data_IF_054388892744
#
_entry.id   IF_054388892744
#
_cell.length_a   1.000
_cell.length_b   1.000
_cell.length_c   1.000
_cell.angle_alpha   90.00
_cell.angle_beta   90.00
_cell.angle_gamma   90.00
#
_symmetry.space_group_name_H-M   'P 1'
#
loop_
_entity.id
_entity.type
_entity.pdbx_description
1 polymer ?
#
# COMPACT_ATOMS: atom_id res chain seq x y z
N UNK A 1 -7.00 12.40 -19.45
CA UNK A 1 -6.69 11.23 -20.15
C UNK A 1 -8.08 9.70 -19.69
N UNK A 2 -8.03 8.47 -20.05
CA UNK A 2 -9.10 7.29 -19.40
C UNK A 2 -8.71 6.55 -19.22
N UNK A 3 -8.36 6.01 -17.77
CA UNK A 3 -7.75 4.51 -17.57
C UNK A 3 -8.89 3.89 -17.44
N UNK A 4 -9.00 2.35 -18.43
CA UNK A 4 -9.35 1.61 -18.25
C UNK A 4 -9.84 0.50 -17.46
N UNK A 5 -10.44 -0.21 -16.41
CA UNK A 5 -10.11 -1.00 -15.19
C UNK A 5 -11.40 -2.12 -15.44
N UNK A 6 -10.21 -3.46 -15.84
CA UNK A 6 -11.34 -4.83 -15.72
C UNK A 6 -10.74 -5.64 -14.78
N UNK A 7 -12.05 -6.06 -13.62
CA UNK A 7 -11.87 -6.62 -12.97
C UNK A 7 -11.80 -8.28 -13.55
N UNK A 8 -10.64 -9.18 -12.65
CA UNK A 8 -10.83 -10.74 -13.02
C UNK A 8 -10.78 -11.11 -11.83
N UNK A 9 -10.90 -12.45 -11.79
CA UNK A 9 -11.13 -13.46 -10.23
C UNK A 9 -9.69 -14.12 -10.74
N UNK A 10 -9.05 -14.32 -11.77
CA UNK A 10 -7.95 -15.03 -12.13
C UNK A 10 -7.10 -14.16 -13.04
N UNK A 11 -5.56 -13.65 -12.50
CA UNK A 11 -4.71 -13.46 -13.86
C UNK A 11 -4.71 -14.09 -14.78
N UNK A 12 -4.61 -13.79 -15.93
CA UNK A 12 -4.27 -14.60 -17.15
C UNK A 12 -2.76 -15.19 -17.15
N UNK A 13 -2.43 -16.01 -17.69
CA UNK A 13 -1.46 -16.37 -18.21
C UNK A 13 -1.24 -16.15 -19.41
N UNK A 14 -0.21 -15.60 -19.85
CA UNK A 14 0.79 -14.29 -19.39
C UNK A 14 -0.02 -13.03 -19.25
N UNK A 15 0.26 -12.61 -17.54
CA UNK A 15 -0.15 -11.37 -16.91
C UNK A 15 0.28 -10.45 -17.97
N UNK A 16 -0.83 -9.68 -18.78
CA UNK A 16 -1.10 -8.72 -19.15
C UNK A 16 -1.72 -7.41 -19.15
N UNK A 17 -1.22 -6.54 -18.83
CA UNK A 17 -1.63 -4.75 -18.46
C UNK A 17 -1.94 -4.76 -16.99
N UNK A 18 -0.61 -5.25 -16.11
CA UNK A 18 -0.82 -5.40 -14.82
C UNK A 18 -0.66 -3.74 -14.86
N UNK A 19 -0.71 -2.99 -13.64
CA UNK A 19 -0.32 -1.94 -13.33
C UNK A 19 0.61 -2.04 -12.57
N UNK A 20 1.90 -1.21 -12.65
CA UNK A 20 2.78 -1.30 -11.73
C UNK A 20 2.68 -1.18 -9.97
N UNK A 21 1.48 -0.17 -9.85
CA UNK A 21 1.28 0.00 -8.51
C UNK A 21 0.20 1.15 -8.81
N UNK A 22 -0.93 1.07 -7.73
CA UNK A 22 -2.08 2.06 -7.75
C UNK A 22 -1.84 2.54 -6.42
N UNK A 23 -1.93 4.29 -6.26
CA UNK A 23 -1.50 4.72 -5.20
C UNK A 23 -3.11 5.36 -5.01
N UNK A 24 -3.28 5.60 -3.58
CA UNK A 24 -4.33 6.06 -2.73
C UNK A 24 -4.19 7.07 -2.18
N UNK A 25 -4.71 8.52 -1.38
CA UNK A 25 -4.87 8.99 -0.64
C UNK A 25 -5.79 8.61 0.36
N UNK A 26 -5.25 8.25 1.93
CA UNK A 26 -5.65 7.43 2.72
C UNK A 26 -6.09 8.64 4.07
N UNK A 27 -6.68 8.09 4.95
CA UNK A 27 -7.16 8.79 6.16
C UNK A 27 -7.10 7.84 7.49
N UNK A 28 -6.57 8.05 8.34
CA UNK A 28 -6.75 7.23 9.51
C UNK A 28 -6.00 6.37 9.52
N UNK A 29 -4.01 6.64 9.59
CA UNK A 29 -3.27 5.81 9.48
C UNK A 29 -3.40 4.81 10.49
N UNK A 30 -3.43 4.93 11.56
CA UNK A 30 -3.29 3.43 12.66
C UNK A 30 -4.34 2.75 12.50
N UNK A 31 -5.43 3.00 12.03
CA UNK A 31 -6.99 2.50 11.87
C UNK A 31 -6.86 1.54 10.19
N UNK A 32 -5.89 2.23 9.46
CA UNK A 32 -5.72 1.11 8.70
C UNK A 32 -4.68 -0.19 8.67
N UNK A 33 -3.74 0.72 9.48
CA UNK A 33 -2.75 -0.03 9.25
C UNK A 33 -3.38 -1.50 10.35
N UNK A 34 -3.71 -1.39 11.29
CA UNK A 34 -5.00 -2.50 12.31
C UNK A 34 -5.64 -3.53 11.71
N UNK A 35 -6.51 -2.97 9.99
CA UNK A 35 -7.55 -3.45 9.38
C UNK A 35 -6.72 -4.20 9.10
N UNK A 36 -5.56 -3.62 8.40
CA UNK A 36 -4.16 -4.64 7.38
C UNK A 36 -3.94 -5.89 8.44
N UNK A 37 -2.97 -5.58 9.37
CA UNK A 37 -2.43 -6.68 10.62
C UNK A 37 -3.39 -7.67 10.96
N UNK A 38 -4.93 -7.05 11.34
CA UNK A 38 -5.98 -8.06 11.34
C UNK A 38 -6.28 -9.15 10.19
N UNK A 39 -5.79 -8.56 8.90
CA UNK A 39 -5.63 -9.31 8.00
C UNK A 39 -4.98 -10.18 7.93
N UNK A 40 -3.43 -10.41 8.74
CA UNK A 40 -2.83 -11.09 8.53
C UNK A 40 -1.76 -10.65 7.04
N UNK A 41 -2.13 -9.71 6.75
CA UNK A 41 -1.21 -8.84 5.52
C UNK A 41 0.01 -8.26 6.19
N UNK A 42 1.44 -8.17 5.55
CA UNK A 42 2.30 -7.46 5.76
C UNK A 42 2.51 -5.76 5.13
N UNK A 43 3.20 -4.94 5.56
CA UNK A 43 2.78 -3.57 4.60
C UNK A 43 4.86 -3.23 5.53
N UNK A 44 4.78 -2.38 4.14
CA UNK A 44 6.18 -1.76 4.30
C UNK A 44 5.85 0.21 4.38
N UNK A 45 6.35 0.56 5.44
CA UNK A 45 6.13 2.11 5.34
C UNK A 45 7.26 3.23 5.32
N UNK A 46 7.15 3.76 4.33
CA UNK A 46 8.22 5.12 4.44
C UNK A 46 7.91 6.70 4.47
N UNK A 47 8.83 7.86 4.93
CA UNK A 47 8.47 9.13 5.13
C UNK A 47 9.06 9.46 3.89
N UNK A 48 8.10 10.69 3.06
CA UNK A 48 8.76 11.23 1.78
C UNK A 48 9.93 12.51 2.23
N UNK A 49 10.36 12.72 1.77
CA UNK A 49 11.33 13.82 2.42
C UNK A 49 10.72 15.08 2.77
N UNK A 50 11.35 16.18 3.14
CA UNK A 50 10.72 17.62 3.43
C UNK A 50 10.74 17.91 1.69
N UNK A 51 9.96 19.31 1.61
CA UNK A 51 8.96 19.78 2.55
C UNK A 51 7.50 19.10 3.28
N UNK A 52 7.20 18.21 1.66
CA UNK A 52 5.86 17.15 2.15
C UNK A 52 5.85 16.27 3.07
N UNK A 53 6.78 15.57 3.63
CA UNK A 53 6.81 14.62 5.09
C UNK A 53 5.35 14.16 5.19
N UNK A 54 4.98 12.78 3.87
CA UNK A 54 3.78 12.43 3.66
C UNK A 54 4.51 11.31 4.24
N UNK A 55 2.97 10.30 4.85
CA UNK A 55 3.30 9.08 5.31
C UNK A 55 3.17 7.94 4.27
N UNK A 56 3.81 6.68 3.71
CA UNK A 56 3.39 5.96 2.78
C UNK A 56 3.44 4.72 2.94
N UNK A 57 2.54 3.76 2.99
CA UNK A 57 2.30 2.50 3.14
C UNK A 57 2.01 1.64 1.70
N UNK A 58 3.11 0.65 1.50
CA UNK A 58 2.95 -0.33 0.40
C UNK A 58 2.74 -1.53 0.93
N UNK A 59 1.80 -2.31 0.14
CA UNK A 59 1.42 -3.79 0.29
C UNK A 59 1.07 -4.20 -1.17
N UNK A 60 1.29 -5.33 -1.02
CA UNK A 60 0.70 -6.09 -2.47
C UNK A 60 -0.26 -6.64 -2.29
N UNK A 61 -1.46 -6.48 -3.33
CA UNK A 61 -2.65 -7.13 -4.03
C UNK A 61 -2.56 -8.85 -4.12
N UNK A 62 -3.08 -9.60 -4.22
CA UNK A 62 -2.97 -10.92 -4.51
C UNK A 62 -2.50 -11.42 -5.95
N UNK A 63 -2.57 -10.16 -6.67
CA UNK A 63 -1.83 -9.97 -8.12
C UNK A 63 -0.34 -9.99 -8.52
N UNK A 64 -0.30 -9.56 -6.93
CA UNK A 64 1.46 -9.20 -6.64
C UNK A 64 1.67 -7.60 -7.58
N UNK A 65 0.54 -6.68 -7.62
CA UNK A 65 0.79 -5.41 -7.95
C UNK A 65 0.79 -4.69 -6.40
N UNK A 66 1.44 -3.66 -6.43
CA UNK A 66 2.02 -2.92 -5.27
C UNK A 66 0.63 -1.61 -5.05
N UNK A 67 0.46 -2.10 -3.76
CA UNK A 67 -0.81 -0.71 -3.62
C UNK A 67 -0.14 0.31 -2.41
N UNK A 68 -0.12 1.28 -2.77
CA UNK A 68 0.58 2.37 -1.73
C UNK A 68 -0.79 3.41 -1.49
N UNK A 69 -0.72 3.60 -0.17
CA UNK A 69 -1.56 4.04 0.65
C UNK A 69 -0.61 5.79 1.18
N UNK A 70 -1.26 6.83 0.45
CA UNK A 70 -0.41 8.13 0.85
C UNK A 70 -1.34 8.69 2.75
N UNK A 71 -0.67 9.03 3.37
CA UNK A 71 -1.26 9.69 4.41
C UNK A 71 -0.81 10.89 4.62
N UNK A 72 -1.73 11.97 5.46
CA UNK A 72 -1.07 13.53 5.46
C UNK A 72 0.01 13.33 6.58
N UNK A 73 1.17 14.46 6.56
CA UNK A 73 2.02 14.16 7.34
C UNK A 73 1.94 14.59 9.21
N UNK A 74 0.77 15.09 9.23
CA UNK A 74 0.49 14.87 10.76
C UNK A 74 -0.19 13.82 11.09
N UNK A 75 -0.41 12.79 10.64
CA UNK A 75 -1.41 11.48 11.06
C UNK A 75 0.45 10.93 11.79
N UNK A 76 -0.22 10.04 12.70
CA UNK A 76 0.51 9.36 13.58
C UNK A 76 0.67 7.79 13.50
N UNK A 77 1.62 7.20 12.76
CA UNK A 77 1.87 5.98 12.49
C UNK A 77 1.88 4.74 13.99
N UNK A 78 1.11 3.82 13.52
CA UNK A 78 1.16 3.27 14.59
C UNK A 78 2.30 2.67 15.28
N UNK A 79 2.35 2.51 17.12
CA UNK A 79 3.76 2.46 17.14
C UNK A 79 4.77 1.88 17.10
N UNK A 80 4.43 0.13 16.15
CA UNK A 80 5.18 -0.94 15.50
C UNK A 80 5.27 -1.15 13.98
N UNK A 81 4.88 -0.12 13.57
CA UNK A 81 4.65 0.27 11.90
C UNK A 81 6.19 -0.61 11.29
N UNK A 82 7.32 -0.35 11.99
CA UNK A 82 8.30 -0.91 11.63
C UNK A 82 8.89 -2.32 11.76
N UNK A 83 7.68 -3.11 12.34
CA UNK A 83 7.68 -4.32 12.46
C UNK A 83 6.77 -5.25 11.55
N UNK A 84 6.01 -4.56 11.08
CA UNK A 84 5.01 -5.12 10.27
C UNK A 84 6.09 -5.36 8.43
N UNK A 85 6.83 -4.86 8.39
CA UNK A 85 7.53 -5.03 6.91
C UNK A 85 7.69 -6.52 7.24
N UNK A 86 6.91 -7.68 5.90
CA UNK A 86 7.11 -8.53 5.58
C UNK A 86 8.50 -8.76 5.44
N UNK A 87 9.28 -10.28 5.83
CA UNK A 87 10.26 -10.28 5.42
C UNK A 87 11.33 -10.61 3.85
N UNK A 88 10.20 -10.14 3.09
CA UNK A 88 10.17 -10.10 1.47
C UNK A 88 10.42 -8.86 1.18
N UNK A 89 10.50 -7.91 2.14
CA UNK A 89 9.87 -5.80 1.85
C UNK A 89 10.97 -5.74 0.48
N UNK A 90 11.39 -5.49 -0.84
CA UNK A 90 12.22 -5.04 -1.38
C UNK A 90 12.88 -3.76 -1.19
#
# INVERSE_FOLDING_TARGET
PVLHIVETTVMPEPRRGALDHMAFFAEGFAAVAERITAASLTYRVIRTPRPFSQWQMFLFDPNGVEVELDFAAEETPPPDWKAHAGLGAR
#
